data_IF_851041803462
#
_entry.id   IF_851041803462
#
_cell.length_a   1.000
_cell.length_b   1.000
_cell.length_c   1.000
_cell.angle_alpha   90.00
_cell.angle_beta   90.00
_cell.angle_gamma   90.00
#
_symmetry.space_group_name_H-M   'P 1'
#
loop_
_entity.id
_entity.type
_entity.pdbx_description
1 polymer ?
#
# COMPACT_ATOMS: atom_id res chain seq x y z
N UNK A 1 -4.88 12.84 -10.88
CA UNK A 1 -4.50 12.15 -9.77
C UNK A 1 -5.28 11.96 -8.96
N UNK A 2 -6.15 12.67 -8.41
CA UNK A 2 -7.11 12.42 -7.12
C UNK A 2 -8.06 11.16 -7.40
N UNK A 3 -8.74 10.83 -8.26
CA UNK A 3 -9.50 9.70 -9.16
C UNK A 3 -8.67 8.59 -8.93
N UNK A 4 -7.38 8.45 -9.47
CA UNK A 4 -6.66 7.34 -9.33
C UNK A 4 -6.22 7.14 -8.12
N UNK A 5 -5.42 8.13 -7.31
CA UNK A 5 -5.05 7.90 -5.99
C UNK A 5 -6.57 7.79 -5.20
N UNK A 6 -7.61 7.84 -5.36
CA UNK A 6 -9.08 6.99 -4.56
C UNK A 6 -9.20 5.81 -4.91
N UNK A 7 -9.49 5.49 -6.23
CA UNK A 7 -9.36 3.84 -6.65
C UNK A 7 -8.98 2.89 -6.01
N UNK A 8 -7.36 3.55 -6.23
CA UNK A 8 -6.62 2.31 -5.94
C UNK A 8 -5.65 2.53 -4.28
N UNK A 9 -5.74 0.67 -3.82
CA UNK A 9 -5.21 1.94 -2.27
C UNK A 9 -3.47 1.17 -2.42
N UNK A 10 -2.55 0.75 -3.27
CA UNK A 10 -1.35 0.48 -3.57
C UNK A 10 -0.91 0.88 -4.96
N UNK A 11 0.23 1.93 -5.37
CA UNK A 11 0.88 1.54 -6.52
C UNK A 11 2.34 1.09 -6.55
N UNK A 12 2.46 0.43 -7.62
CA UNK A 12 3.99 -0.46 -8.03
C UNK A 12 4.50 0.97 -9.34
N UNK A 13 5.88 1.31 -9.46
CA UNK A 13 6.22 1.74 -10.12
C UNK A 13 7.86 1.10 -10.47
N UNK A 14 8.61 0.65 -11.43
CA UNK A 14 9.58 0.61 -12.07
C UNK A 14 10.96 1.34 -11.22
N UNK A 15 12.23 0.58 -11.24
CA UNK A 15 13.30 1.54 -11.44
C UNK A 15 13.31 3.42 -12.21
N UNK A 16 13.05 2.79 -13.04
CA UNK A 16 12.77 3.86 -14.12
C UNK A 16 12.23 5.19 -13.87
N UNK A 17 10.84 4.39 -13.38
CA UNK A 17 9.32 5.48 -13.16
C UNK A 17 9.68 6.38 -11.83
N UNK A 18 9.84 5.33 -10.96
CA UNK A 18 10.08 6.49 -9.95
C UNK A 18 10.77 7.57 -8.89
N UNK A 19 11.63 7.67 -10.30
CA UNK A 19 12.54 9.17 -9.80
C UNK A 19 11.55 10.07 -10.78
N UNK A 20 10.97 9.97 -11.58
CA UNK A 20 10.03 10.78 -11.96
C UNK A 20 8.54 11.37 -11.46
N UNK A 21 7.94 9.91 -10.81
CA UNK A 21 6.79 10.45 -10.09
C UNK A 21 6.38 11.53 -9.11
N UNK A 22 7.24 11.90 -8.35
CA UNK A 22 7.32 13.21 -7.78
C UNK A 22 7.33 14.59 -8.49
N UNK A 23 8.03 14.57 -9.64
CA UNK A 23 8.12 15.68 -10.65
C UNK A 23 6.48 15.57 -11.53
N UNK A 24 6.23 14.44 -11.56
CA UNK A 24 4.89 14.42 -12.85
C UNK A 24 3.58 14.13 -12.16
N UNK A 25 3.28 13.33 -10.85
CA UNK A 25 2.41 13.67 -10.34
C UNK A 25 2.29 14.42 -9.16
N UNK A 26 2.88 15.36 -8.78
CA UNK A 26 3.42 15.81 -7.87
C UNK A 26 3.20 15.42 -6.55
N UNK A 27 3.27 16.46 -5.59
CA UNK A 27 3.12 15.87 -4.16
C UNK A 27 1.86 14.78 -3.52
N UNK A 28 0.68 14.98 -4.79
CA UNK A 28 -0.89 14.62 -4.43
C UNK A 28 -0.61 12.82 -4.43
N UNK A 29 0.13 12.46 -4.31
CA UNK A 29 0.21 10.84 -4.21
C UNK A 29 1.01 10.52 -3.04
N UNK A 30 1.60 11.52 -2.63
CA UNK A 30 2.53 11.54 -0.87
C UNK A 30 1.51 12.16 0.32
N UNK A 31 1.23 12.80 -0.50
CA UNK A 31 -0.39 13.32 0.97
C UNK A 31 -1.01 12.44 1.29
N UNK A 32 -1.27 11.66 -0.06
CA UNK A 32 -2.28 10.52 0.34
C UNK A 32 -2.18 9.27 0.88
N UNK A 33 -0.69 9.18 1.33
CA UNK A 33 -0.14 7.92 1.86
C UNK A 33 0.48 6.93 1.14
N UNK A 34 -0.30 6.83 -0.46
CA UNK A 34 0.14 6.15 -1.15
C UNK A 34 1.33 5.98 -2.37
N UNK A 35 2.22 6.49 -1.74
CA UNK A 35 3.89 6.27 -2.30
C UNK A 35 3.96 5.21 -3.18
N UNK A 36 4.13 5.03 -4.35
CA UNK A 36 4.29 4.07 -4.61
C UNK A 36 5.82 2.84 -4.43
N UNK A 37 5.76 1.32 -4.03
CA UNK A 37 6.47 0.57 -3.75
C UNK A 37 7.55 0.71 -5.29
N UNK A 38 8.67 0.26 -4.79
CA UNK A 38 10.19 0.40 -5.76
C UNK A 38 10.11 -1.46 -6.25
N UNK A 39 9.40 -1.40 -7.76
CA UNK A 39 9.75 -3.16 -8.66
C UNK A 39 10.84 -2.65 -9.14
N UNK A 40 11.84 -4.06 -9.23
CA UNK A 40 12.82 -4.54 -9.72
C UNK A 40 12.38 -5.08 -10.80
N UNK A 41 13.40 -4.88 -12.10
CA UNK A 41 12.97 -5.94 -13.27
C UNK A 41 13.53 -7.62 -13.16
N UNK A 42 14.51 -7.86 -11.87
CA UNK A 42 14.33 -9.14 -11.35
C UNK A 42 13.13 -9.97 -10.54
N UNK A 43 12.53 -8.99 -10.02
CA UNK A 43 10.99 -9.50 -9.26
C UNK A 43 10.12 -9.90 -9.91
N UNK A 44 9.50 -10.87 -9.75
CA UNK A 44 8.21 -11.69 -10.05
C UNK A 44 7.02 -10.55 -9.68
N UNK A 45 6.19 -9.80 -10.67
CA UNK A 45 5.13 -9.18 -10.33
C UNK A 45 4.46 -9.26 -9.47
N UNK A 46 3.97 -10.84 -9.51
CA UNK A 46 2.70 -11.35 -9.14
C UNK A 46 2.64 -11.90 -7.45
N UNK A 47 3.92 -11.95 -7.45
CA UNK A 47 4.76 -12.34 -5.77
C UNK A 47 4.54 -11.28 -5.04
N UNK A 48 4.83 -10.20 -5.66
CA UNK A 48 4.91 -8.71 -4.87
C UNK A 48 3.50 -7.74 -4.64
N UNK A 49 2.34 -8.18 -5.99
CA UNK A 49 1.39 -7.79 -5.51
C UNK A 49 0.58 -8.63 -4.67
N UNK A 50 0.82 -9.97 -4.73
CA UNK A 50 0.61 -10.83 -3.42
C UNK A 50 0.64 -10.08 -2.38
N UNK A 51 1.90 -10.22 -2.21
CA UNK A 51 2.31 -9.61 -0.41
C UNK A 51 2.05 -8.06 -0.30
N UNK A 52 1.88 -7.38 -1.00
CA UNK A 52 1.10 -5.71 -0.62
C UNK A 52 -0.56 -5.85 -0.96
N UNK A 53 -1.79 -6.92 -1.28
CA UNK A 53 -2.01 -7.12 -0.74
C UNK A 53 -2.66 -7.84 0.46
N UNK A 54 -1.89 -8.86 1.14
CA UNK A 54 -1.87 -9.05 1.87
C UNK A 54 -1.16 -8.44 3.34
N UNK A 55 -0.43 -7.44 3.10
CA UNK A 55 0.39 -6.26 3.96
C UNK A 55 -0.63 -5.60 3.93
N UNK A 56 -0.58 -4.67 5.23
CA UNK A 56 -1.37 -3.49 5.57
C UNK A 56 -0.61 -2.31 6.19
N UNK A 57 -0.23 -1.17 5.75
CA UNK A 57 0.77 -0.26 6.18
C UNK A 57 0.13 0.51 7.27
N UNK A 58 0.92 0.10 8.68
CA UNK A 58 0.89 0.96 9.89
C UNK A 58 1.25 2.32 9.50
N UNK A 59 0.36 3.31 9.61
CA UNK A 59 1.20 4.86 9.77
C UNK A 59 0.66 5.26 10.91
N UNK A 60 1.44 6.03 12.26
CA UNK A 60 1.39 6.68 13.22
C UNK A 60 1.42 8.06 12.67
N UNK A 61 0.55 8.46 12.74
CA UNK A 61 0.29 9.82 12.44
C UNK A 61 0.18 10.54 13.89
N UNK A 62 0.27 11.51 14.47
CA UNK A 62 0.52 12.74 15.98
C UNK A 62 -0.78 12.30 16.49
N UNK A 63 -1.34 10.66 16.89
CA UNK A 63 -2.37 10.71 17.19
C UNK A 63 -2.36 9.01 18.44
N UNK A 64 -3.35 9.20 19.34
CA UNK A 64 -3.42 7.82 20.44
C UNK A 64 -3.34 6.99 20.08
N UNK A 65 -4.47 6.58 18.48
CA UNK A 65 -4.90 5.75 18.48
C UNK A 65 -4.95 4.96 17.29
N UNK A 66 -4.76 3.84 16.66
CA UNK A 66 -4.91 4.32 15.29
C UNK A 66 -6.18 2.48 15.30
N UNK A 67 -6.99 2.86 13.68
CA UNK A 67 -7.83 1.96 13.16
C UNK A 67 -7.52 1.00 12.33
N UNK A 68 -7.28 0.02 12.20
CA UNK A 68 -6.70 -0.87 11.25
C UNK A 68 -7.52 -1.95 10.66
N UNK A 69 -7.90 -2.41 9.29
CA UNK A 69 -9.01 -3.55 9.26
C UNK A 69 -7.66 -4.49 9.42
N UNK A 70 -8.25 -5.85 9.98
CA UNK A 70 -7.37 -6.84 10.54
C UNK A 70 -7.70 -8.15 9.59
N UNK A 71 -9.05 -8.28 9.12
CA UNK A 71 -9.46 -9.07 8.25
C UNK A 71 -10.60 -8.77 7.42
N UNK A 72 -11.40 -9.90 6.26
CA UNK A 72 -12.65 -9.61 5.99
C UNK A 72 -13.51 -10.71 6.77
N UNK A 73 -15.04 -10.08 6.98
CA UNK A 73 -15.94 -11.23 7.69
C UNK A 73 -15.93 -12.74 7.42
N UNK A 74 -15.53 -13.04 6.09
CA UNK A 74 -15.38 -14.27 5.87
C UNK A 74 -14.29 -15.04 5.98
N UNK A 75 -12.64 -14.54 6.65
CA UNK A 75 -12.11 -14.98 6.77
C UNK A 75 -12.11 -15.97 8.57
N UNK A 76 -11.41 -16.80 8.96
CA UNK A 76 -11.84 -17.84 10.08
C UNK A 76 -11.24 -16.66 11.15
N UNK A 77 -11.61 -17.09 12.38
CA UNK A 77 -11.35 -16.46 13.75
C UNK A 77 -9.87 -17.06 13.97
N UNK A 78 -9.16 -17.94 13.73
CA UNK A 78 -8.24 -17.72 13.42
C UNK A 78 -6.88 -17.20 13.06
N UNK A 79 -7.36 -16.98 11.82
CA UNK A 79 -6.41 -16.28 10.93
C UNK A 79 -6.43 -14.93 11.35
N UNK A 80 -7.59 -14.74 11.44
CA UNK A 80 -7.93 -13.26 12.11
C UNK A 80 -6.48 -12.53 13.25
N UNK A 81 -7.00 -13.81 14.55
CA UNK A 81 -6.12 -13.90 15.54
C UNK A 81 -4.67 -13.80 15.33
N UNK A 82 -4.28 -14.38 14.55
CA UNK A 82 -2.86 -14.26 13.72
C UNK A 82 -2.38 -13.07 13.41
N UNK A 83 -3.35 -12.13 12.44
CA UNK A 83 -3.29 -11.02 12.32
C UNK A 83 -2.94 -9.49 13.52
N UNK A 84 -4.26 -9.79 14.17
CA UNK A 84 -4.26 -9.30 15.02
C UNK A 84 -3.18 -9.19 16.28
N UNK A 85 -2.19 -9.85 16.48
CA UNK A 85 -0.97 -10.66 17.38
C UNK A 85 -0.08 -10.05 17.05
#
# INVERSE_FOLDING_TARGET
VKKLAKKYAAFLASESVIKMIPRLLGPGLNKSGKFPSLITHSDRMEAKVNEIKCSIKFQLKKVLCLGVAVGNVSMNEKEIYVNVQ
#
